data_IF_709485991956
#
_entry.id   IF_709485991956
#
_cell.length_a   1.000
_cell.length_b   1.000
_cell.length_c   1.000
_cell.angle_alpha   90.00
_cell.angle_beta   90.00
_cell.angle_gamma   90.00
#
_symmetry.space_group_name_H-M   'P 1'
#
loop_
_entity.id
_entity.type
_entity.pdbx_description
1 polymer ?
#
# COMPACT_ATOMS: atom_id res chain seq x y z
N UNK A 1 -4.62 -6.97 -11.19
CA UNK A 1 -4.41 -8.20 -11.57
C UNK A 1 -5.15 -9.25 -11.93
N UNK A 2 -4.43 -10.31 -13.04
CA UNK A 2 -5.08 -11.61 -13.97
C UNK A 2 -4.85 -12.92 -12.45
N UNK A 3 -6.11 -13.49 -12.47
CA UNK A 3 -5.67 -15.14 -11.59
C UNK A 3 -6.71 -16.24 -12.71
N UNK A 4 -5.79 -17.06 -12.56
CA UNK A 4 -6.55 -18.41 -13.44
C UNK A 4 -5.58 -19.52 -13.07
N UNK A 5 -6.49 -20.37 -12.20
CA UNK A 5 -5.80 -21.74 -12.11
C UNK A 5 -4.59 -22.28 -11.20
N UNK A 6 -4.56 -23.18 -10.37
CA UNK A 6 -4.75 -24.37 -9.83
C UNK A 6 -4.83 -24.94 -8.62
N UNK A 7 -5.71 -26.26 -8.26
CA UNK A 7 -5.22 -27.15 -7.16
C UNK A 7 -6.31 -28.17 -7.28
N UNK A 8 -6.18 -29.56 -7.88
CA UNK A 8 -7.17 -30.22 -7.55
C UNK A 8 -6.29 -31.15 -6.48
N UNK A 9 -6.92 -32.12 -5.76
CA UNK A 9 -7.79 -33.17 -5.40
C UNK A 9 -8.16 -33.08 -3.79
N UNK A 10 -9.24 -33.54 -3.74
CA UNK A 10 -10.06 -34.19 -2.79
C UNK A 10 -11.35 -33.85 -2.30
N UNK A 11 -12.43 -34.81 -3.03
CA UNK A 11 -13.76 -34.80 -2.47
C UNK A 11 -14.72 -34.59 -1.59
N UNK A 12 -15.12 -33.47 -1.65
CA UNK A 12 -16.14 -33.25 -0.50
C UNK A 12 -17.67 -32.18 -1.85
N UNK A 13 -18.95 -32.95 -1.71
CA UNK A 13 -19.69 -32.38 -1.98
C UNK A 13 -19.72 -31.58 -2.78
N UNK A 14 -20.11 -31.62 -4.47
CA UNK A 14 -20.28 -30.57 -5.67
C UNK A 14 -21.94 -29.82 -5.00
N UNK A 15 -21.69 -28.85 -4.41
CA UNK A 15 -22.76 -27.49 -4.93
C UNK A 15 -22.43 -27.15 -5.97
N UNK A 16 -23.34 -27.12 -7.31
CA UNK A 16 -22.68 -26.55 -8.05
C UNK A 16 -22.67 -24.83 -7.99
N UNK A 17 -21.17 -24.55 -7.12
CA UNK A 17 -21.10 -22.84 -7.54
C UNK A 17 -21.08 -22.85 -8.95
N UNK A 18 -21.65 -22.05 -9.75
CA UNK A 18 -21.78 -21.77 -10.87
C UNK A 18 -20.91 -20.37 -10.58
N UNK A 19 -19.71 -20.84 -11.79
CA UNK A 19 -18.63 -19.99 -11.40
C UNK A 19 -19.35 -18.45 -11.69
N UNK A 20 -19.87 -17.90 -10.90
CA UNK A 20 -19.91 -16.45 -10.73
C UNK A 20 -18.65 -15.20 -11.13
N UNK A 21 -18.57 -15.05 -12.54
CA UNK A 21 -17.30 -14.33 -12.49
C UNK A 21 -18.03 -13.01 -11.51
N UNK A 22 -17.40 -12.85 -10.42
CA UNK A 22 -17.78 -11.49 -9.26
C UNK A 22 -17.30 -10.44 -9.80
N UNK A 23 -17.61 -9.04 -9.66
CA UNK A 23 -17.39 -7.57 -10.18
C UNK A 23 -15.77 -7.31 -9.64
N UNK A 24 -14.87 -7.26 -10.71
CA UNK A 24 -13.51 -7.24 -9.93
C UNK A 24 -13.80 -5.77 -9.30
N UNK A 25 -13.00 -5.57 -8.24
CA UNK A 25 -12.37 -4.10 -7.97
C UNK A 25 -11.40 -3.87 -7.82
N UNK A 26 -10.62 -2.83 -8.13
CA UNK A 26 -8.97 -2.79 -8.23
C UNK A 26 -9.02 -1.51 -6.88
N UNK A 27 -8.14 -1.37 -6.41
CA UNK A 27 -7.63 -0.75 -5.54
C UNK A 27 -6.33 0.12 -5.53
N UNK A 28 -6.22 1.19 -5.06
CA UNK A 28 -5.05 2.17 -5.44
C UNK A 28 -4.82 2.51 -3.51
N UNK A 29 -3.32 2.24 -3.22
CA UNK A 29 -3.08 2.61 -1.68
C UNK A 29 -1.73 3.25 -1.90
N UNK A 30 -1.79 4.23 -0.81
CA UNK A 30 -0.34 4.67 -0.35
C UNK A 30 0.15 3.94 1.14
N UNK A 31 1.22 3.38 0.94
CA UNK A 31 1.70 3.02 2.41
C UNK A 31 2.30 3.43 2.65
N UNK A 32 2.81 3.92 3.78
CA UNK A 32 3.92 4.37 4.82
C UNK A 32 4.08 3.55 6.02
N UNK A 33 5.50 3.62 6.88
CA UNK A 33 6.02 2.94 8.06
C UNK A 33 4.82 3.03 9.27
N UNK A 34 3.87 4.14 9.43
CA UNK A 34 2.45 3.95 10.06
C UNK A 34 1.15 3.21 9.64
N UNK A 35 1.36 2.90 8.46
CA UNK A 35 0.41 2.28 7.78
C UNK A 35 0.09 2.82 6.39
N UNK A 36 -1.30 2.49 5.82
CA UNK A 36 -2.03 2.84 4.65
C UNK A 36 -2.52 4.51 5.40
N UNK A 37 -1.56 4.92 4.06
CA UNK A 37 -1.86 6.60 4.62
C UNK A 37 -3.24 6.92 3.79
N UNK A 38 -3.45 6.37 2.24
CA UNK A 38 -4.81 6.67 1.99
C UNK A 38 -4.78 5.58 0.93
N UNK A 39 -6.55 5.86 0.51
CA UNK A 39 -6.66 4.42 -0.72
C UNK A 39 -7.71 5.08 -1.31
N UNK A 40 -8.11 4.28 -2.50
CA UNK A 40 -9.01 4.66 -3.58
C UNK A 40 -9.77 3.29 -4.33
N UNK A 41 -10.52 3.42 -4.43
CA UNK A 41 -10.93 2.27 -5.26
C UNK A 41 -11.98 2.83 -6.46
N UNK A 42 -12.08 1.59 -7.03
CA UNK A 42 -12.76 1.39 -8.84
C UNK A 42 -13.11 -0.10 -9.02
N UNK A 43 -14.76 0.37 -9.68
CA UNK A 43 -15.02 -1.16 -10.33
C UNK A 43 -14.22 -1.18 -11.42
N UNK A 44 -13.55 -2.53 -12.25
CA UNK A 44 -12.78 -2.61 -12.99
C UNK A 44 -11.31 -2.73 -13.21
N UNK A 45 -10.49 -2.10 -13.60
CA UNK A 45 -9.14 -1.82 -13.93
C UNK A 45 -8.73 -0.78 -14.09
N UNK A 46 -7.78 0.11 -13.39
CA UNK A 46 -7.38 1.46 -13.27
C UNK A 46 -7.14 1.51 -15.22
N UNK A 47 -7.69 2.50 -14.97
CA UNK A 47 -6.93 3.17 -16.71
C UNK A 47 -5.94 4.10 -15.95
N UNK A 48 -4.63 4.56 -17.00
CA UNK A 48 -3.97 5.57 -16.55
C UNK A 48 -4.76 6.84 -16.18
N UNK A 49 -5.93 7.09 -16.71
CA UNK A 49 -6.51 8.52 -16.09
C UNK A 49 -7.19 8.82 -15.14
N UNK A 50 -8.27 7.47 -14.91
CA UNK A 50 -8.45 6.90 -13.36
C UNK A 50 -7.56 6.75 -12.49
N UNK A 51 -6.20 6.47 -12.76
CA UNK A 51 -5.13 6.13 -11.72
C UNK A 51 -4.59 7.86 -11.33
N UNK A 52 -4.40 8.62 -12.58
CA UNK A 52 -3.85 10.07 -12.26
C UNK A 52 -4.58 10.47 -11.46
N UNK A 53 -5.93 10.76 -11.84
CA UNK A 53 -7.04 11.20 -11.03
C UNK A 53 -7.24 10.81 -9.59
N UNK A 54 -7.20 9.62 -9.57
CA UNK A 54 -7.34 9.21 -7.76
C UNK A 54 -5.56 9.55 -7.39
N UNK A 55 -4.97 9.14 -7.91
CA UNK A 55 -3.43 9.56 -7.27
C UNK A 55 -3.34 11.03 -6.76
N UNK A 56 -3.37 12.00 -7.64
CA UNK A 56 -3.69 13.46 -7.55
C UNK A 56 -4.63 14.08 -6.40
N UNK A 57 -6.06 13.39 -6.40
CA UNK A 57 -6.86 13.38 -5.28
C UNK A 57 -6.35 13.11 -4.11
N UNK A 58 -5.89 11.90 -4.06
CA UNK A 58 -5.69 10.90 -2.57
C UNK A 58 -4.18 10.83 -1.74
N UNK A 59 -3.73 11.10 -2.72
CA UNK A 59 -1.79 10.41 -2.55
C UNK A 59 -0.72 12.00 -2.71
N UNK A 60 -1.29 12.75 -3.60
CA UNK A 60 -0.54 14.01 -4.13
C UNK A 60 -0.40 14.99 -2.96
N UNK A 61 -1.60 14.95 -2.12
CA UNK A 61 -1.71 15.67 -1.21
C UNK A 61 -0.77 15.57 -0.05
N UNK A 62 -0.57 14.43 0.24
CA UNK A 62 0.27 13.53 0.99
C UNK A 62 1.67 14.15 1.21
N UNK A 63 2.20 14.43 -0.06
CA UNK A 63 3.87 14.24 -0.14
C UNK A 63 4.19 15.84 0.00
N UNK A 64 5.19 15.71 0.78
CA UNK A 64 6.12 16.72 1.73
C UNK A 64 7.66 16.70 0.56
N UNK A 65 8.23 17.75 0.48
CA UNK A 65 9.40 18.07 -0.06
C UNK A 65 10.62 17.37 0.66
N UNK A 66 11.69 16.90 -0.29
CA UNK A 66 12.77 16.29 0.32
C UNK A 66 13.76 16.89 1.27
N UNK A 67 13.80 16.62 2.00
CA UNK A 67 14.13 14.90 2.99
C UNK A 67 12.86 15.05 4.13
N UNK A 68 11.49 15.63 3.68
CA UNK A 68 10.75 15.94 5.29
C UNK A 68 10.10 14.29 4.58
N UNK A 69 9.08 13.90 5.61
CA UNK A 69 8.58 12.54 5.73
C UNK A 69 7.14 12.50 4.97
N UNK A 70 7.25 11.66 4.12
CA UNK A 70 6.12 11.25 2.62
C UNK A 70 7.03 11.61 1.58
N UNK A 71 8.46 12.07 1.70
CA UNK A 71 8.79 12.90 0.35
C UNK A 71 9.22 12.02 -0.45
N UNK A 72 9.51 10.88 -0.82
CA UNK A 72 9.92 10.05 -1.60
C UNK A 72 8.66 8.93 -1.94
N UNK A 73 8.37 8.64 -3.42
CA UNK A 73 7.15 8.04 -3.68
C UNK A 73 7.78 6.66 -4.09
N UNK A 74 7.28 5.73 -3.60
CA UNK A 74 7.98 4.33 -4.57
C UNK A 74 7.37 3.89 -5.12
N UNK A 75 7.15 3.29 -6.52
CA UNK A 75 5.81 2.77 -7.19
C UNK A 75 6.35 1.59 -8.09
N UNK A 76 5.53 0.40 -8.53
CA UNK A 76 6.14 -0.96 -9.28
C UNK A 76 6.28 0.09 -10.71
N UNK A 77 6.80 -0.61 -11.71
CA UNK A 77 7.39 -0.54 -12.97
C UNK A 77 6.08 -0.89 -13.95
N UNK A 78 4.90 -0.55 -13.89
CA UNK A 78 3.62 -0.74 -14.43
C UNK A 78 3.48 0.38 -15.24
N UNK A 79 3.40 0.03 -16.43
CA UNK A 79 2.97 1.11 -17.81
C UNK A 79 2.02 1.83 -17.37
N UNK A 80 1.10 1.91 -16.45
CA UNK A 80 0.16 2.75 -15.88
C UNK A 80 0.51 3.99 -15.17
N UNK A 81 1.75 3.83 -15.03
CA UNK A 81 2.52 4.70 -14.03
C UNK A 81 3.65 5.30 -14.59
N UNK A 82 3.87 4.92 -15.69
CA UNK A 82 5.29 5.48 -16.56
C UNK A 82 4.79 6.24 -17.09
N UNK A 83 4.71 7.69 -17.25
CA UNK A 83 4.17 8.49 -17.95
C UNK A 83 4.80 10.07 -17.27
N UNK A 84 5.09 11.25 -18.38
CA UNK A 84 5.63 12.25 -17.51
C UNK A 84 4.83 13.40 -16.78
N UNK A 85 3.58 13.57 -16.95
CA UNK A 85 2.62 13.78 -16.40
C UNK A 85 2.70 13.40 -15.13
N UNK A 86 2.40 12.27 -14.44
CA UNK A 86 2.99 12.09 -13.19
C UNK A 86 4.38 12.56 -12.76
N UNK A 87 4.81 11.90 -13.35
CA UNK A 87 6.45 12.40 -12.66
C UNK A 87 6.73 13.96 -12.38
N UNK A 88 6.18 15.01 -13.12
CA UNK A 88 5.94 16.27 -13.03
C UNK A 88 5.24 16.82 -11.66
N UNK A 89 4.18 16.43 -11.52
CA UNK A 89 3.25 16.79 -10.40
C UNK A 89 3.79 15.68 -9.42
N UNK A 90 4.30 15.01 -9.16
CA UNK A 90 5.52 14.66 -8.39
C UNK A 90 6.31 15.93 -7.56
N UNK A 91 7.13 16.10 -8.68
CA UNK A 91 8.55 16.40 -8.60
C UNK A 91 8.19 17.97 -8.32
N UNK A 92 6.99 18.38 -8.43
CA UNK A 92 6.04 19.68 -8.10
C UNK A 92 5.85 20.48 -6.69
N UNK A 93 5.52 19.33 -5.85
CA UNK A 93 5.87 19.24 -4.13
C UNK A 93 7.00 19.14 -3.56
N UNK A 94 8.21 18.93 -4.70
CA UNK A 94 9.77 18.28 -3.84
C UNK A 94 10.02 17.35 -3.81
N UNK A 95 9.03 16.46 -4.02
CA UNK A 95 9.58 14.81 -3.64
C UNK A 95 10.06 14.22 -4.47
N UNK A 96 10.57 13.03 -4.48
CA UNK A 96 11.36 12.36 -5.13
C UNK A 96 10.60 11.11 -5.81
N UNK A 97 10.26 10.37 -6.85
CA UNK A 97 10.29 9.37 -7.39
C UNK A 97 11.14 8.50 -7.80
N UNK A 98 10.70 7.04 -7.67
CA UNK A 98 11.45 5.85 -7.47
C UNK A 98 10.75 4.69 -8.19
N UNK A 99 11.34 4.67 -9.13
CA UNK A 99 10.29 3.05 -9.83
C UNK A 99 11.26 2.08 -9.08
N UNK A 100 10.49 0.88 -8.77
CA UNK A 100 11.13 -0.35 -8.66
C UNK A 100 12.06 -1.19 -9.66
N UNK A 101 12.41 -2.38 -9.82
CA UNK A 101 13.01 -3.14 -10.69
C UNK A 101 11.53 -4.05 -11.24
N UNK A 102 11.54 -4.19 -12.83
CA UNK A 102 10.41 -5.03 -13.22
C UNK A 102 10.25 -6.31 -12.51
N UNK A 103 9.38 -7.23 -12.48
CA UNK A 103 9.18 -8.30 -11.53
C UNK A 103 9.82 -8.21 -10.24
N UNK A 104 9.51 -7.22 -9.50
CA UNK A 104 10.65 -7.20 -8.26
C UNK A 104 9.63 -6.57 -6.91
N UNK A 105 8.63 -7.77 -7.01
CA UNK A 105 7.24 -7.28 -5.93
C UNK A 105 7.88 -7.73 -4.43
N UNK A 106 9.19 -8.50 -3.93
CA UNK A 106 9.59 -8.46 -2.66
C UNK A 106 9.74 -7.63 -2.24
N UNK A 107 9.87 -6.28 -3.15
CA UNK A 107 11.04 -4.75 -2.77
C UNK A 107 9.65 -4.09 -2.89
N UNK A 108 8.03 -4.72 -2.55
CA UNK A 108 7.25 -3.29 -2.66
C UNK A 108 6.09 -3.93 -1.16
N UNK A 109 6.48 -3.08 -0.35
CA UNK A 109 5.77 -3.29 0.89
C UNK A 109 4.42 -3.66 0.79
N UNK A 110 3.98 -2.78 -0.18
CA UNK A 110 2.32 -2.75 -0.33
C UNK A 110 1.93 -4.19 -0.87
N UNK A 111 2.72 -4.97 -1.57
CA UNK A 111 1.82 -6.63 -2.03
C UNK A 111 1.56 -7.79 -0.56
N UNK A 112 2.66 -7.02 0.38
CA UNK A 112 2.89 -8.23 1.74
C UNK A 112 1.25 -7.88 2.51
N UNK A 113 0.79 -6.42 2.25
CA UNK A 113 0.07 -5.86 2.93
C UNK A 113 -1.84 -6.18 2.10
N UNK A 114 -1.28 -5.86 0.82
CA UNK A 114 -2.48 -6.34 0.08
C UNK A 114 -2.88 -7.77 0.30
N UNK A 115 -1.72 -9.21 0.67
CA UNK A 115 -1.35 -10.30 0.81
C UNK A 115 -2.54 -10.56 2.19
N UNK A 116 -2.11 -9.49 3.13
CA UNK A 116 -3.00 -9.57 4.44
C UNK A 116 -4.22 -9.24 4.24
N UNK A 117 -5.09 -8.20 3.62
CA UNK A 117 -6.17 -7.56 3.08
C UNK A 117 -6.84 -8.50 2.60
N UNK A 118 -5.84 -9.23 1.16
CA UNK A 118 -7.04 -10.81 0.76
C UNK A 118 -7.18 -11.53 1.54
N UNK A 119 -6.41 -12.09 2.78
CA UNK A 119 -6.68 -12.74 3.43
C UNK A 119 -7.82 -12.52 4.85
N UNK A 120 -8.00 -11.21 4.86
CA UNK A 120 -8.89 -10.76 6.01
C UNK A 120 -10.51 -10.91 4.73
N UNK A 121 -10.17 -10.25 3.63
CA UNK A 121 -11.39 -10.38 2.83
C UNK A 121 -11.92 -11.84 3.02
N UNK A 122 -11.14 -12.60 2.74
CA UNK A 122 -11.50 -14.22 2.19
C UNK A 122 -12.27 -14.82 3.52
N UNK A 123 -11.95 -14.30 4.70
CA UNK A 123 -11.86 -14.57 6.45
C UNK A 123 -13.45 -14.07 6.60
N UNK A 124 -13.45 -12.89 6.71
CA UNK A 124 -14.66 -11.97 7.00
C UNK A 124 -15.49 -11.75 6.04
N UNK A 125 -15.59 -11.87 4.83
CA UNK A 125 -16.34 -11.52 3.71
C UNK A 125 -17.67 -12.36 3.58
N UNK A 126 -18.44 -11.98 4.58
CA UNK A 126 -19.82 -12.56 4.44
C UNK A 126 -20.68 -12.03 2.85
N UNK A 127 -22.00 -12.60 2.57
CA UNK A 127 -22.45 -11.89 1.46
C UNK A 127 -22.46 -10.51 1.59
N UNK A 128 -22.49 -9.78 2.48
CA UNK A 128 -22.75 -8.09 3.03
C UNK A 128 -20.88 -7.57 1.91
N UNK A 129 -20.38 -8.22 1.94
CA UNK A 129 -19.58 -7.33 1.24
C UNK A 129 -19.97 -7.30 -0.54
N UNK A 130 -20.97 -8.00 -0.91
CA UNK A 130 -21.46 -7.54 -2.55
C UNK A 130 -22.28 -6.64 -2.15
N UNK A 131 -23.13 -6.25 -1.65
CA UNK A 131 -24.02 -5.23 -1.36
C UNK A 131 -22.74 -3.69 -0.78
N UNK A 132 -22.52 -3.84 -0.10
CA UNK A 132 -21.43 -2.94 0.84
C UNK A 132 -19.91 -2.89 0.29
N UNK A 133 -19.21 -3.07 -0.52
CA UNK A 133 -17.97 -3.49 -1.42
C UNK A 133 -17.17 -2.55 -0.46
N UNK A 134 -17.17 -1.10 -0.67
CA UNK A 134 -16.61 -0.34 -0.36
C UNK A 134 -16.21 -0.02 1.51
N UNK A 135 -17.52 -0.47 2.02
CA UNK A 135 -17.46 0.47 3.47
C UNK A 135 -16.40 -1.29 4.09
N UNK A 136 -17.16 -2.51 3.48
CA UNK A 136 -16.03 -3.32 3.85
C UNK A 136 -14.56 -3.28 3.41
N UNK A 137 -14.23 -3.12 2.40
CA UNK A 137 -12.81 -2.89 2.54
C UNK A 137 -12.89 -1.36 3.07
N UNK A 138 -12.95 -0.80 3.38
CA UNK A 138 -12.64 0.73 4.49
C UNK A 138 -12.20 -0.05 6.08
N UNK A 139 -13.00 -0.87 6.44
CA UNK A 139 -12.59 -1.49 7.77
C UNK A 139 -11.69 -2.31 7.32
N UNK A 140 -11.56 -3.56 6.29
CA UNK A 140 -10.71 -4.16 5.94
C UNK A 140 -9.29 -3.09 5.92
N UNK A 141 -9.23 -2.03 5.30
CA UNK A 141 -7.78 -1.45 4.94
C UNK A 141 -7.26 -0.99 6.87
N UNK A 142 -8.66 -0.37 7.87
CA UNK A 142 -7.74 -0.31 8.71
C UNK A 142 -7.96 -1.53 9.59
N UNK A 143 -8.08 -3.07 9.59
CA UNK A 143 -8.29 -3.56 10.43
C UNK A 143 -6.98 -4.50 10.22
N UNK A 144 -6.26 -4.14 8.92
CA UNK A 144 -5.03 -5.01 8.55
C UNK A 144 -3.67 -4.47 9.18
N UNK A 145 -4.06 -3.47 9.68
CA UNK A 145 -2.99 -2.63 10.30
C UNK A 145 -2.96 -2.52 11.82
N UNK A 146 -2.95 -3.58 12.10
CA UNK A 146 -3.02 -2.76 14.17
C UNK A 146 -1.32 -3.45 14.32
N UNK A 147 -0.57 -2.52 14.88
CA UNK A 147 0.21 -2.61 15.14
C UNK A 147 0.40 -3.52 16.46
N UNK A 148 1.54 -4.84 16.28
CA UNK A 148 1.14 -5.89 17.37
C UNK A 148 1.46 -5.38 18.63
N UNK A 149 0.73 -5.35 19.53
CA UNK A 149 1.48 -5.18 21.15
C UNK A 149 2.51 -5.53 21.84
N UNK A 150 2.82 -6.76 20.67
CA UNK A 150 4.28 -8.14 21.09
C UNK A 150 4.99 -7.56 20.90
N UNK A 151 5.26 -6.83 19.94
CA UNK A 151 6.49 -6.78 18.76
C UNK A 151 6.95 -5.27 19.26
N UNK A 152 8.28 -5.65 20.17
CA UNK A 152 9.22 -4.41 19.73
C UNK A 152 9.80 -3.18 19.05
N UNK A 153 9.25 -3.90 17.62
CA UNK A 153 9.51 -3.11 16.72
C UNK A 153 7.97 -3.02 15.88
N UNK A 154 7.53 -1.78 15.85
CA UNK A 154 6.29 -1.59 15.29
C UNK A 154 5.93 -2.46 13.60
N UNK A 155 4.53 -3.05 13.67
CA UNK A 155 4.33 -3.80 12.37
C UNK A 155 4.90 -3.34 11.04
N UNK A 156 4.75 -2.74 11.14
CA UNK A 156 5.20 -1.67 9.36
C UNK A 156 6.79 -1.63 9.19
N UNK A 157 7.62 -1.08 10.75
CA UNK A 157 8.92 -1.16 10.35
C UNK A 157 9.59 -2.59 9.62
N UNK A 158 8.93 -3.59 10.64
CA UNK A 158 9.51 -5.06 10.27
C UNK A 158 8.86 -5.56 8.85
N UNK A 159 8.03 -4.98 7.89
CA UNK A 159 7.44 -5.34 6.72
C UNK A 159 8.30 -4.32 5.89
N UNK A 160 9.15 -2.96 6.35
CA UNK A 160 10.00 -2.25 5.26
C UNK A 160 11.19 -2.88 5.42
N UNK A 161 11.74 -3.48 6.63
CA UNK A 161 12.91 -4.36 6.81
C UNK A 161 12.71 -5.77 6.16
N UNK A 162 11.79 -6.12 6.19
CA UNK A 162 11.44 -7.26 4.94
C UNK A 162 11.98 -7.17 3.83
N UNK A 163 11.78 -6.30 3.07
CA UNK A 163 11.46 -5.43 1.68
C UNK A 163 12.76 -4.58 1.55
N UNK A 164 13.93 -4.66 2.44
CA UNK A 164 15.16 -4.13 2.73
C UNK A 164 15.41 -2.88 2.40
N UNK A 165 14.26 -2.14 3.31
CA UNK A 165 14.40 -0.76 3.56
C UNK A 165 15.30 -0.63 5.15
N UNK A 166 15.73 -1.42 5.66
CA UNK A 166 16.26 -1.39 7.29
C UNK A 166 17.51 -0.88 7.29
N UNK A 167 18.29 -0.18 6.21
CA UNK A 167 19.48 0.99 6.39
C UNK A 167 18.33 2.02 6.40
N UNK A 168 17.04 2.05 6.14
CA UNK A 168 17.19 3.90 5.72
C UNK A 168 16.25 4.40 6.63
N UNK A 169 15.36 3.43 7.94
CA UNK A 169 14.82 3.44 9.46
C UNK A 169 15.83 3.82 10.48
N UNK A 170 17.02 3.02 10.44
CA UNK A 170 17.93 3.53 11.21
C UNK A 170 18.68 4.59 11.17
N UNK A 171 18.84 5.73 9.94
CA UNK A 171 19.34 6.84 10.04
C UNK A 171 18.47 7.71 10.55
N UNK A 172 17.36 7.51 10.42
CA UNK A 172 16.05 8.31 10.50
C UNK A 172 15.80 8.72 12.38
N UNK A 173 16.59 6.97 12.84
CA UNK A 173 15.94 7.43 14.46
C UNK A 173 17.35 8.20 14.50
N UNK A 174 18.19 8.18 14.06
CA UNK A 174 20.07 8.46 14.68
C UNK A 174 19.69 9.87 14.34
N UNK A 175 19.08 10.47 13.49
CA UNK A 175 19.13 11.93 13.32
C UNK A 175 18.11 12.72 14.88
N UNK A 176 16.67 12.13 14.62
CA UNK A 176 16.23 12.44 16.01
C UNK A 176 17.12 12.46 17.58
N UNK A 177 17.22 11.51 17.26
CA UNK A 177 18.34 11.35 19.01
C UNK A 177 19.49 12.94 18.98
N UNK A 178 20.05 12.75 17.73
CA UNK A 178 20.73 14.29 17.83
C UNK A 178 19.99 15.08 17.52
N UNK A 179 19.12 15.57 17.42
CA UNK A 179 18.40 17.32 17.30
C UNK A 179 17.93 17.50 18.83
N UNK A 180 18.14 16.26 20.00
CA UNK A 180 17.53 16.46 21.04
C UNK A 180 18.48 16.79 22.53
N UNK A 181 19.64 17.40 21.78
CA UNK A 181 20.73 17.24 22.76
C UNK A 181 21.10 18.47 22.41
N UNK A 182 20.52 19.62 22.12
CA UNK A 182 21.76 20.80 21.33
C UNK A 182 20.22 22.20 21.63
N UNK A 183 19.82 22.25 22.50
CA UNK A 183 18.99 23.35 22.68
C UNK A 183 18.54 24.00 24.78
N UNK A 184 19.34 23.69 25.44
CA UNK A 184 19.32 24.70 26.46
C UNK A 184 21.40 25.12 26.61
N UNK A 185 20.64 26.15 27.32
CA UNK A 185 21.68 27.78 27.94
C UNK A 185 22.11 28.28 26.37
N UNK A 186 21.68 29.45 26.06
CA UNK A 186 21.88 30.98 26.41
C UNK A 186 21.26 31.74 26.16
N UNK A 187 20.53 32.62 26.96
CA UNK A 187 19.87 33.78 27.22
C UNK A 187 19.77 34.18 28.81
#
# INVERSE_FOLDING_TARGET
WKLGGLLRNQAVRRVCRAIYRGKRLSILAALDHAGFASWDCTDGTYTRNSFHKAFVEKILPLLNPWPLPRSIVVIDNAKIHMYRELEHVIYQTGARLIYLPPYSPQLNPIEVIFGLLKRWVQKNANLVFRLYTRLVLDVAMCSCFKPSKSSKRGGALNLYAHCGYDTMLRESEFKLSITDESNDEEY
#
